data_IF_885747315396
#
_entry.id   IF_885747315396
#
_cell.length_a   1.000
_cell.length_b   1.000
_cell.length_c   1.000
_cell.angle_alpha   90.00
_cell.angle_beta   90.00
_cell.angle_gamma   90.00
#
_symmetry.space_group_name_H-M   'P 1'
#
loop_
_entity.id
_entity.type
_entity.pdbx_description
1 polymer ?
#
# COMPACT_ATOMS: atom_id res chain seq x y z
N UNK A 1 16.67 -28.43 7.07
CA UNK A 1 17.77 -27.74 6.68
C UNK A 1 17.54 -26.62 5.82
N UNK A 2 16.91 -28.55 4.15
CA UNK A 2 16.61 -27.33 2.61
C UNK A 2 15.69 -26.67 2.96
N UNK A 3 14.66 -26.12 3.53
CA UNK A 3 13.44 -24.96 3.45
C UNK A 3 14.19 -23.43 3.76
N UNK A 4 14.97 -23.71 5.02
CA UNK A 4 15.87 -22.18 5.87
C UNK A 4 17.02 -21.38 4.61
N UNK A 5 17.36 -22.31 3.77
CA UNK A 5 18.02 -21.86 2.58
C UNK A 5 17.53 -21.27 1.49
N UNK A 6 16.02 -21.85 1.24
CA UNK A 6 15.45 -21.20 -0.09
C UNK A 6 14.69 -20.15 0.42
N UNK A 7 14.24 -19.70 1.74
CA UNK A 7 13.25 -18.51 2.23
C UNK A 7 14.68 -17.65 2.39
N UNK A 8 16.06 -17.29 2.87
CA UNK A 8 16.62 -16.52 2.75
C UNK A 8 17.44 -16.01 1.03
N UNK A 9 17.31 -17.24 0.16
CA UNK A 9 17.65 -16.89 -1.37
C UNK A 9 16.48 -16.14 -1.75
N UNK A 10 15.20 -16.55 -1.24
CA UNK A 10 13.61 -15.58 -1.38
C UNK A 10 13.85 -14.35 -1.28
N UNK A 11 14.25 -14.14 0.01
CA UNK A 11 14.72 -12.35 0.67
C UNK A 11 15.69 -11.91 -0.38
N UNK A 12 16.76 -12.79 -0.96
CA UNK A 12 17.27 -11.99 -1.34
C UNK A 12 17.24 -11.23 -2.29
N UNK A 13 16.42 -12.45 -3.32
CA UNK A 13 15.78 -12.09 -4.55
C UNK A 13 15.07 -10.69 -4.44
N UNK A 14 14.19 -10.93 -3.53
CA UNK A 14 13.30 -9.66 -2.91
C UNK A 14 13.76 -8.28 -2.80
N UNK A 15 14.87 -8.48 -1.82
CA UNK A 15 15.89 -7.06 -1.45
C UNK A 15 16.27 -6.65 -2.93
N UNK A 16 17.08 -7.12 -3.72
CA UNK A 16 17.32 -6.78 -5.11
C UNK A 16 16.48 -6.09 -5.67
N UNK A 17 15.14 -6.47 -5.81
CA UNK A 17 13.67 -6.38 -7.02
C UNK A 17 13.36 -5.02 -6.15
N UNK A 18 13.68 -4.81 -4.72
CA UNK A 18 12.89 -3.82 -4.42
C UNK A 18 13.64 -2.10 -4.88
N UNK A 19 12.76 -1.41 -5.05
CA UNK A 19 13.65 0.15 -5.54
C UNK A 19 13.55 1.20 -4.43
N UNK A 20 13.59 0.38 -3.16
CA UNK A 20 13.66 1.08 -2.21
C UNK A 20 14.83 1.11 -1.33
N UNK A 21 15.11 1.97 -0.81
CA UNK A 21 16.64 2.13 -0.41
C UNK A 21 16.68 1.65 0.87
N UNK A 22 15.14 2.05 1.99
CA UNK A 22 14.71 1.58 3.23
C UNK A 22 14.34 0.39 3.59
N UNK A 23 13.59 0.18 2.31
CA UNK A 23 12.89 -1.42 2.03
C UNK A 23 14.17 -2.33 2.44
N UNK A 24 14.73 -2.26 1.18
CA UNK A 24 16.27 -2.96 0.84
C UNK A 24 17.24 -3.27 2.19
N UNK A 25 17.95 -2.03 3.17
CA UNK A 25 18.15 -2.06 3.99
C UNK A 25 17.78 -3.14 5.37
N UNK A 26 16.26 -2.94 5.31
CA UNK A 26 15.45 -3.34 6.33
C UNK A 26 15.76 -5.05 5.76
N UNK A 27 14.93 -5.32 4.81
CA UNK A 27 15.34 -6.59 3.91
C UNK A 27 16.69 -7.26 4.58
N UNK A 28 17.71 -6.50 4.32
CA UNK A 28 19.33 -6.93 4.54
C UNK A 28 19.43 -7.23 6.12
N UNK A 29 18.71 -6.17 6.93
CA UNK A 29 18.85 -6.55 8.37
C UNK A 29 18.13 -7.48 8.59
N UNK A 30 17.13 -8.03 8.15
CA UNK A 30 16.44 -9.30 8.07
C UNK A 30 16.81 -10.75 8.10
N UNK A 31 17.65 -10.67 7.11
CA UNK A 31 18.46 -11.84 6.64
C UNK A 31 19.76 -11.91 7.12
N UNK A 32 20.25 -10.81 7.99
CA UNK A 32 21.09 -10.69 9.09
C UNK A 32 20.92 -11.81 10.05
N UNK A 33 19.61 -11.37 10.80
CA UNK A 33 18.76 -11.57 12.05
C UNK A 33 18.80 -13.08 12.04
N UNK A 34 18.45 -13.52 11.05
CA UNK A 34 18.25 -15.09 10.78
C UNK A 34 19.48 -15.94 10.36
N UNK A 35 20.55 -15.18 9.95
CA UNK A 35 22.06 -15.68 10.18
C UNK A 35 22.36 -15.77 11.14
N UNK A 36 22.02 -14.79 12.14
CA UNK A 36 22.68 -14.82 13.80
C UNK A 36 21.30 -16.08 14.23
N UNK A 37 20.60 -16.47 14.08
CA UNK A 37 19.94 -17.26 14.39
C UNK A 37 18.42 -17.12 15.41
N UNK A 38 18.64 -15.90 14.77
CA UNK A 38 16.72 -15.60 15.53
C UNK A 38 15.87 -16.46 14.58
N UNK A 39 14.52 -16.28 15.54
CA UNK A 39 13.46 -16.77 14.56
C UNK A 39 12.73 -16.32 13.77
N UNK A 40 12.11 -16.31 12.95
CA UNK A 40 11.60 -15.82 11.97
C UNK A 40 10.58 -14.27 11.79
N UNK A 41 9.65 -14.66 13.30
CA UNK A 41 9.28 -13.83 13.91
C UNK A 41 9.54 -13.14 14.50
N UNK A 42 10.68 -13.20 15.22
CA UNK A 42 11.37 -12.16 15.69
C UNK A 42 12.32 -10.96 14.74
N UNK A 43 13.11 -11.78 13.73
CA UNK A 43 13.59 -11.08 12.43
C UNK A 43 12.72 -10.14 11.60
N UNK A 44 11.06 -10.58 11.21
CA UNK A 44 10.19 -9.44 11.31
C UNK A 44 9.72 -8.75 12.22
N UNK A 45 9.38 -9.10 13.47
CA UNK A 45 8.96 -8.31 14.12
C UNK A 45 9.81 -7.06 14.72
N UNK A 46 11.24 -6.89 14.86
CA UNK A 46 11.56 -5.96 14.81
C UNK A 46 12.21 -5.09 13.82
N UNK A 47 11.24 -5.04 13.02
CA UNK A 47 11.26 -3.93 11.53
C UNK A 47 9.75 -3.56 11.14
N UNK A 48 9.58 -2.03 11.53
CA UNK A 48 8.16 -1.38 11.80
C UNK A 48 7.66 -1.22 10.37
N UNK A 49 8.11 -2.87 9.91
CA UNK A 49 7.19 -2.36 8.00
C UNK A 49 5.88 -3.13 7.83
N UNK A 50 6.27 -4.25 8.94
CA UNK A 50 4.80 -5.25 8.66
C UNK A 50 3.45 -5.12 9.48
N UNK A 51 2.47 -5.28 9.50
CA UNK A 51 1.19 -4.97 9.99
C UNK A 51 0.88 -6.09 11.32
N UNK A 52 0.77 -5.67 12.47
CA UNK A 52 0.39 -6.70 13.24
C UNK A 52 -0.41 -8.02 12.77
N UNK A 53 -1.49 -8.12 12.37
CA UNK A 53 -1.96 -9.07 11.16
C UNK A 53 -0.97 -9.78 10.85
N UNK A 54 0.11 -9.41 10.44
CA UNK A 54 0.87 -9.98 9.63
C UNK A 54 2.19 -10.85 10.58
N UNK A 55 2.33 -9.65 11.24
CA UNK A 55 3.36 -10.12 12.48
C UNK A 55 2.69 -11.36 13.32
N UNK A 56 1.61 -11.43 13.57
CA UNK A 56 0.54 -12.17 14.60
C UNK A 56 0.92 -13.82 13.68
N UNK A 57 0.23 -13.90 12.75
CA UNK A 57 0.13 -14.84 11.49
C UNK A 57 1.79 -15.60 11.66
N UNK A 58 2.63 -14.70 11.34
CA UNK A 58 4.19 -15.15 11.38
C UNK A 58 4.28 -15.90 12.73
N UNK A 59 3.85 -15.46 14.11
CA UNK A 59 4.27 -16.44 14.90
C UNK A 59 3.20 -17.31 15.16
N UNK A 60 2.59 -17.30 14.63
CA UNK A 60 1.58 -18.62 14.28
C UNK A 60 1.95 -19.73 13.33
N UNK A 61 2.61 -19.42 12.33
CA UNK A 61 3.03 -20.38 11.48
C UNK A 61 4.30 -20.81 11.83
N UNK A 62 5.39 -19.94 12.48
CA UNK A 62 6.61 -20.62 13.05
C UNK A 62 6.34 -21.23 14.10
N UNK A 63 5.35 -21.33 14.98
CA UNK A 63 5.10 -21.70 16.35
C UNK A 63 4.63 -23.43 15.54
N UNK A 64 3.75 -22.93 14.86
CA UNK A 64 2.57 -24.53 14.20
C UNK A 64 3.67 -25.05 13.08
N UNK A 65 4.30 -24.96 12.51
CA UNK A 65 5.37 -25.38 11.27
C UNK A 65 4.64 -25.07 10.32
N UNK A 66 4.07 -23.93 10.02
CA UNK A 66 2.59 -24.37 8.77
C UNK A 66 3.19 -23.12 8.46
N UNK A 67 4.51 -22.43 8.40
CA UNK A 67 4.96 -21.07 7.56
C UNK A 67 4.57 -21.37 6.19
N UNK A 68 4.45 -21.68 5.31
CA UNK A 68 4.57 -22.04 3.94
C UNK A 68 2.91 -21.66 3.99
N UNK A 69 2.11 -22.03 4.22
CA UNK A 69 0.85 -22.09 4.21
C UNK A 69 0.35 -20.56 4.50
N UNK A 70 0.43 -20.14 5.98
CA UNK A 70 0.77 -18.97 6.39
C UNK A 70 0.89 -17.50 5.08
N UNK A 71 2.14 -17.83 4.85
CA UNK A 71 2.93 -16.86 3.83
C UNK A 71 1.87 -16.70 2.39
N UNK A 72 1.29 -17.99 2.28
CA UNK A 72 0.06 -18.31 1.05
C UNK A 72 -0.92 -17.59 1.34
N UNK A 73 -1.61 -17.58 3.00
CA UNK A 73 -2.58 -16.58 3.18
C UNK A 73 -2.29 -14.94 3.46
N UNK A 74 -1.20 -14.86 4.05
CA UNK A 74 -0.45 -13.21 4.17
C UNK A 74 -1.07 -12.83 2.14
N UNK A 75 -0.17 -13.15 1.55
CA UNK A 75 -0.42 -13.17 -0.20
C UNK A 75 -1.30 -12.35 -0.21
N UNK A 76 -2.58 -13.65 0.08
CA UNK A 76 -4.28 -13.12 -0.76
C UNK A 76 -4.58 -12.05 0.50
N UNK A 77 -4.41 -11.90 1.87
CA UNK A 77 -5.11 -10.98 2.33
C UNK A 77 -4.01 -9.82 2.13
N UNK A 78 -2.77 -9.52 1.69
CA UNK A 78 -2.59 -8.23 1.10
C UNK A 78 -2.59 -7.99 -0.17
N UNK A 79 -2.66 -8.82 -0.89
CA UNK A 79 -3.89 -9.08 -2.30
C UNK A 79 -4.70 -8.01 -2.23
N UNK A 80 -5.89 -8.75 -1.17
CA UNK A 80 -7.12 -8.38 -0.95
C UNK A 80 -7.02 -6.68 -0.29
N UNK A 81 -6.47 -6.81 0.23
CA UNK A 81 -6.15 -5.44 0.92
C UNK A 81 -5.66 -4.31 -0.18
N UNK A 82 -4.74 -4.56 -1.02
CA UNK A 82 -4.25 -3.90 -2.15
C UNK A 82 -5.29 -2.85 -2.92
N UNK A 83 -5.86 -4.33 -3.35
CA UNK A 83 -7.32 -4.35 -4.67
C UNK A 83 -8.08 -3.36 -3.68
N UNK A 84 -8.64 -3.32 -2.57
CA UNK A 84 -9.43 -3.01 -2.05
C UNK A 84 -9.03 -1.22 -1.65
N UNK A 85 -7.95 -1.29 -1.36
CA UNK A 85 -7.41 0.24 -1.29
C UNK A 85 -7.28 1.13 -2.86
N UNK A 86 -7.32 -0.05 -3.93
CA UNK A 86 -7.36 0.84 -5.47
C UNK A 86 -9.12 1.02 -5.63
N UNK A 87 -9.52 0.17 -5.52
CA UNK A 87 -11.08 0.67 -5.46
C UNK A 87 -11.74 1.96 -5.03
N UNK A 88 -11.25 1.79 -3.11
CA UNK A 88 -12.23 2.88 -2.53
C UNK A 88 -11.04 4.15 -3.21
N UNK A 89 -10.00 4.07 -3.84
CA UNK A 89 -9.33 5.59 -4.66
C UNK A 89 -10.28 5.47 -5.48
N UNK A 90 -10.04 4.68 -6.44
CA UNK A 90 -10.95 5.42 -7.63
C UNK A 90 -12.61 5.12 -6.98
N UNK A 91 -13.09 4.68 -6.84
CA UNK A 91 -14.47 5.36 -5.83
C UNK A 91 -14.53 7.16 -5.15
N UNK A 92 -13.42 7.15 -4.88
CA UNK A 92 -13.32 8.91 -4.02
C UNK A 92 -12.81 9.36 -5.41
N UNK A 93 -12.28 9.23 -6.32
CA UNK A 93 -11.84 10.33 -7.27
C UNK A 93 -12.95 10.75 -8.39
N UNK A 94 -14.36 9.40 -8.17
CA UNK A 94 -15.59 10.12 -9.00
C UNK A 94 -16.53 11.05 -8.57
N UNK A 95 -16.86 11.28 -7.25
CA UNK A 95 -17.13 12.51 -6.52
C UNK A 95 -16.38 13.68 -6.43
N UNK A 96 -14.72 13.79 -6.69
CA UNK A 96 -14.25 14.99 -7.15
C UNK A 96 -14.49 15.42 -8.09
N UNK A 97 -14.29 14.49 -9.28
CA UNK A 97 -14.46 14.85 -10.54
C UNK A 97 -15.69 15.54 -11.31
N UNK A 98 -17.05 15.26 -10.23
CA UNK A 98 -18.48 15.91 -9.86
C UNK A 98 -17.90 17.14 -9.64
N UNK A 99 -17.63 17.67 -8.55
CA UNK A 99 -17.84 18.55 -7.83
C UNK A 99 -16.71 19.71 -8.44
N UNK A 100 -15.68 19.46 -9.22
CA UNK A 100 -14.63 20.20 -10.27
C UNK A 100 -15.20 20.46 -11.55
N UNK A 101 -16.17 19.28 -11.93
CA UNK A 101 -17.19 19.49 -13.28
C UNK A 101 -17.92 21.28 -13.11
N UNK A 102 -19.13 20.47 -11.79
CA UNK A 102 -19.78 21.26 -11.22
C UNK A 102 -19.22 22.41 -11.19
N UNK A 103 -17.83 22.88 -10.42
CA UNK A 103 -17.52 24.35 -10.39
C UNK A 103 -17.49 24.56 -11.41
N UNK A 104 -16.29 24.73 -12.63
CA UNK A 104 -16.74 25.03 -13.58
C UNK A 104 -17.52 25.14 -14.02
N UNK A 105 -18.48 24.48 -14.54
CA UNK A 105 -20.10 24.95 -15.04
C UNK A 105 -20.42 26.58 -14.33
N UNK A 106 -20.39 26.51 -13.04
CA UNK A 106 -21.03 27.34 -12.23
C UNK A 106 -20.06 28.88 -12.31
N UNK A 107 -18.72 28.18 -12.87
CA UNK A 107 -17.74 29.64 -12.85
C UNK A 107 -18.09 30.30 -14.01
N UNK A 108 -18.00 29.32 -15.33
CA UNK A 108 -18.75 29.55 -16.76
C UNK A 108 -20.25 30.93 -16.87
N UNK A 109 -21.11 30.08 -15.98
CA UNK A 109 -22.23 30.80 -15.67
C UNK A 109 -22.13 32.04 -15.34
N UNK A 110 -21.38 32.26 -14.21
CA UNK A 110 -20.63 33.97 -13.90
C UNK A 110 -20.27 34.62 -14.81
N UNK A 111 -19.41 34.37 -15.28
CA UNK A 111 -18.48 34.58 -16.23
C UNK A 111 -19.59 35.25 -17.52
N UNK A 112 -20.45 34.37 -17.69
CA UNK A 112 -21.43 34.81 -18.53
C UNK A 112 -22.60 36.03 -18.36
N UNK A 113 -23.36 35.34 -17.30
CA UNK A 113 -23.71 36.27 -16.39
C UNK A 113 -23.46 37.80 -16.36
N UNK A 114 -22.58 38.05 -16.16
CA UNK A 114 -21.91 38.85 -15.36
C UNK A 114 -21.94 40.59 -16.80
N UNK A 115 -21.56 40.05 -17.90
CA UNK A 115 -21.76 41.18 -19.10
C UNK A 115 -23.21 41.17 -19.59
N UNK A 116 -24.26 40.24 -19.27
CA UNK A 116 -25.68 40.61 -19.88
C UNK A 116 -25.92 41.29 -18.67
N UNK A 117 -25.42 41.15 -17.52
CA UNK A 117 -25.71 42.41 -16.59
C UNK A 117 -25.80 43.78 -16.62
N UNK A 118 -23.89 43.58 -17.39
CA UNK A 118 -23.82 45.25 -17.48
C UNK A 118 -24.44 45.84 -18.91
N UNK A 119 -24.85 45.06 -19.78
CA UNK A 119 -25.81 45.35 -20.83
C UNK A 119 -26.60 45.88 -20.84
N UNK A 120 -27.97 45.52 -20.01
CA UNK A 120 -28.82 45.45 -18.95
C UNK A 120 -29.14 46.82 -18.43
N UNK A 121 -27.90 46.98 -18.08
CA UNK A 121 -27.90 48.24 -16.97
C UNK A 121 -27.67 49.81 -18.19
N UNK A 122 -27.14 49.24 -19.41
CA UNK A 122 -26.74 50.85 -20.23
C UNK A 122 -28.11 50.94 -20.89
N UNK A 123 -29.51 50.12 -20.59
CA UNK A 123 -30.81 50.85 -21.59
C UNK A 123 -31.60 51.48 -20.74
N UNK A 124 -31.19 51.77 -19.53
CA UNK A 124 -31.70 52.62 -18.86
C UNK A 124 -31.34 54.21 -18.82
#
# INVERSE_FOLDING_TARGET
>A
MKSKNKFQDALSYAKNTTNNIFIEEQIGLIIQDLNDGKSISEAFTNRNLFDEITLRMLIVGENTNRLEYILEDLQNINKKQLTKHNEDFIAFLTPFFVVVVAGIILWLVLAIMTPIWELGSFIK
#
